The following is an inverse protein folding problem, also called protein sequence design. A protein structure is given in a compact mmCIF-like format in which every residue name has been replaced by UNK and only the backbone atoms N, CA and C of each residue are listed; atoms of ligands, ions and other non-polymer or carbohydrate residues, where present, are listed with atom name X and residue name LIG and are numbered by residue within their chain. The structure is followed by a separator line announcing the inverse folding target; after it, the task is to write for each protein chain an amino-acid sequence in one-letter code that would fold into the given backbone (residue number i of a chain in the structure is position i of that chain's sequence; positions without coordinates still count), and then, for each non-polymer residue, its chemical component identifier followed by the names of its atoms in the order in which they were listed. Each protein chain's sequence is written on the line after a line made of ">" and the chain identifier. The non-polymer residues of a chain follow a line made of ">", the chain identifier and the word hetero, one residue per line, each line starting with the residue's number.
data_IF_915113520279
#
_entry.id   IF_915113520279
#
_cell.length_a   1.000
_cell.length_b   1.000
_cell.length_c   1.000
_cell.angle_alpha   90.00
_cell.angle_beta   90.00
_cell.angle_gamma   90.00
#
_symmetry.space_group_name_H-M   'P 1'
#
loop_
_entity.id
_entity.type
_entity.pdbx_description
1 polymer ?
#
# COMPACT_ATOMS: atom_id res chain seq x y z
N UNK A 1 -11.94 -13.93 -27.81
CA UNK A 1 -12.03 -14.48 -26.55
C UNK A 1 -10.72 -13.73 -25.91
N UNK A 2 -9.29 -13.74 -26.63
CA UNK A 2 -7.94 -13.15 -26.18
C UNK A 2 -8.41 -12.12 -26.13
N UNK A 3 -9.26 -10.75 -26.34
CA UNK A 3 -9.24 -9.07 -25.69
C UNK A 3 -9.37 -9.19 -24.35
N UNK A 4 -9.88 -9.95 -23.43
CA UNK A 4 -10.30 -9.28 -22.32
C UNK A 4 -9.59 -10.01 -21.52
N UNK A 5 -8.00 -10.27 -21.68
CA UNK A 5 -7.07 -11.07 -21.17
C UNK A 5 -6.21 -9.76 -19.93
N UNK A 6 -6.47 -8.56 -20.45
CA UNK A 6 -5.90 -7.72 -19.51
C UNK A 6 -4.02 -7.51 -19.70
N UNK A 7 -3.73 -6.25 -19.07
CA UNK A 7 -2.09 -6.24 -18.65
C UNK A 7 -1.90 -7.52 -17.76
N UNK A 8 -2.50 -7.87 -17.22
CA UNK A 8 -2.38 -9.67 -16.11
C UNK A 8 -1.32 -10.62 -16.98
N UNK A 9 -1.46 -11.08 -18.04
CA UNK A 9 -0.96 -11.59 -19.21
C UNK A 9 0.45 -11.38 -19.62
N UNK A 10 0.13 -9.87 -19.75
CA UNK A 10 1.40 -9.25 -20.16
C UNK A 10 2.56 -9.59 -19.11
N UNK A 11 2.41 -9.05 -17.60
CA UNK A 11 3.06 -8.72 -16.67
C UNK A 11 3.51 -10.24 -16.23
N UNK A 12 3.04 -11.29 -16.41
CA UNK A 12 2.86 -12.30 -15.44
C UNK A 12 3.50 -13.62 -16.26
N UNK A 13 4.41 -14.41 -15.94
CA UNK A 13 4.31 -15.30 -16.85
C UNK A 13 2.98 -15.95 -17.12
N UNK A 14 2.96 -17.22 -18.59
CA UNK A 14 1.60 -18.16 -18.76
C UNK A 14 1.34 -18.68 -17.71
N UNK A 15 2.29 -19.20 -16.47
CA UNK A 15 1.87 -19.99 -15.77
C UNK A 15 1.63 -19.67 -13.97
N UNK A 16 1.88 -18.33 -14.21
CA UNK A 16 1.31 -18.01 -12.73
C UNK A 16 -0.51 -18.10 -12.56
N UNK A 17 -1.24 -18.27 -13.46
CA UNK A 17 -2.65 -18.90 -13.35
C UNK A 17 -3.15 -20.17 -12.87
N UNK A 18 -2.14 -21.42 -12.93
CA UNK A 18 -1.92 -22.35 -12.53
C UNK A 18 -1.08 -22.17 -11.01
N UNK A 19 -0.34 -22.04 -11.08
CA UNK A 19 0.48 -21.67 -9.70
C UNK A 19 -0.79 -21.11 -8.53
N UNK A 20 -1.88 -19.58 -9.28
CA UNK A 20 -2.25 -19.23 -8.22
C UNK A 20 -3.62 -20.10 -8.08
N UNK A 21 -4.21 -20.94 -9.08
CA UNK A 21 -5.48 -21.89 -9.07
C UNK A 21 -5.09 -22.87 -7.79
N UNK A 22 -3.91 -23.55 -8.00
CA UNK A 22 -3.07 -24.39 -6.70
C UNK A 22 -3.83 -23.95 -5.09
N UNK A 23 -3.39 -22.78 -4.87
CA UNK A 23 -3.47 -22.03 -3.62
C UNK A 23 -5.12 -22.44 -3.13
N UNK A 24 -5.02 -22.61 -1.70
CA UNK A 24 -6.34 -23.41 -0.73
C UNK A 24 -7.32 -21.86 -0.79
N UNK A 25 -6.74 -20.79 -0.99
CA UNK A 25 -7.26 -19.64 -0.25
C UNK A 25 -8.59 -18.97 -1.53
N UNK A 26 -9.40 -18.15 -0.18
CA UNK A 26 -10.21 -17.78 -1.46
C UNK A 26 -9.86 -16.18 -1.44
N UNK A 27 -9.61 -15.86 -2.72
CA UNK A 27 -9.15 -14.88 -3.34
C UNK A 27 -9.44 -14.18 -4.52
N UNK A 28 -9.29 -12.96 -4.63
CA UNK A 28 -9.32 -12.35 -6.34
C UNK A 28 -8.42 -11.41 -6.66
N UNK A 29 -7.81 -11.15 -7.27
CA UNK A 29 -7.07 -10.41 -8.28
C UNK A 29 -7.64 -9.22 -8.90
N UNK A 30 -7.41 -8.13 -9.01
CA UNK A 30 -8.20 -6.95 -9.47
C UNK A 30 -7.54 -5.76 -10.61
N UNK A 31 -7.82 -5.28 -11.54
CA UNK A 31 -6.73 -4.69 -12.18
C UNK A 31 -7.43 -3.22 -11.98
N UNK A 32 -6.49 -2.00 -11.41
CA UNK A 32 -6.99 -0.62 -11.08
C UNK A 32 -6.77 0.24 -12.64
N UNK A 33 -5.52 -0.59 -13.41
CA UNK A 33 -5.33 0.05 -15.08
C UNK A 33 -6.76 -0.12 -15.99
N UNK A 34 -7.57 -1.10 -15.79
CA UNK A 34 -8.83 -0.83 -16.37
C UNK A 34 -10.16 -0.23 -15.61
N UNK A 35 -10.90 0.77 -16.62
CA UNK A 35 -11.97 1.20 -15.37
C UNK A 35 -12.97 -0.09 -14.86
N UNK A 36 -13.50 0.68 -13.87
CA UNK A 36 -13.91 -0.17 -13.17
C UNK A 36 -13.37 -1.07 -11.58
N UNK A 37 -12.24 -0.93 -12.56
CA UNK A 37 -11.00 -1.94 -11.03
C UNK A 37 -11.61 -3.43 -11.55
N UNK A 38 -11.68 -4.32 -12.69
CA UNK A 38 -12.18 -5.19 -13.07
C UNK A 38 -12.02 -6.58 -12.22
N UNK A 39 -12.09 -7.59 -11.88
CA UNK A 39 -11.36 -8.74 -11.19
C UNK A 39 -10.98 -9.68 -12.51
N UNK A 40 -9.90 -9.51 -12.67
CA UNK A 40 -8.81 -9.91 -13.92
C UNK A 40 -8.39 -11.67 -13.44
N UNK A 41 -8.61 -12.33 -12.19
CA UNK A 41 -8.49 -13.60 -11.45
C UNK A 41 -9.55 -13.73 -10.42
N UNK A 42 -9.89 -15.07 -9.85
CA UNK A 42 -10.65 -15.65 -9.23
C UNK A 42 -10.34 -16.78 -8.49
N UNK A 43 -9.80 -17.13 -7.02
CA UNK A 43 -9.40 -18.50 -7.33
C UNK A 43 -10.65 -19.86 -7.37
N UNK A 44 -10.08 -20.88 -7.22
CA UNK A 44 -11.06 -22.12 -7.63
C UNK A 44 -12.01 -21.99 -5.90
N UNK A 45 -11.46 -21.94 -5.05
CA UNK A 45 -12.08 -21.83 -3.58
C UNK A 45 -12.74 -20.66 -3.37
N UNK A 46 -12.63 -19.49 -3.97
CA UNK A 46 -13.69 -18.05 -4.06
C UNK A 46 -14.71 -18.25 -5.04
N UNK A 47 -14.65 -18.65 -6.07
CA UNK A 47 -15.85 -19.25 -7.14
C UNK A 47 -17.06 -20.21 -6.27
N UNK A 48 -16.41 -21.40 -5.36
CA UNK A 48 -16.85 -22.35 -5.12
C UNK A 48 -17.72 -21.91 -3.39
N UNK A 49 -17.09 -20.46 -3.28
CA UNK A 49 -17.78 -19.92 -1.82
C UNK A 49 -18.32 -18.94 -2.23
N UNK A 50 -18.47 -18.40 -3.77
CA UNK A 50 -19.75 -16.86 -3.89
C UNK A 50 -20.57 -17.98 -5.16
N UNK A 51 -20.55 -19.21 -5.31
CA UNK A 51 -21.34 -19.66 -5.76
C UNK A 51 -21.43 -19.54 -7.64
N UNK A 52 -20.66 -18.22 -7.98
CA UNK A 52 -20.56 -17.71 -9.30
C UNK A 52 -19.27 -18.50 -10.14
N UNK A 53 -20.41 -18.81 -11.59
CA UNK A 53 -18.82 -18.93 -12.14
C UNK A 53 -17.77 -18.05 -12.98
N UNK A 54 -16.40 -18.45 -12.58
CA UNK A 54 -15.74 -17.85 -13.56
C UNK A 54 -15.87 -16.98 -14.66
N UNK A 55 -16.76 -17.30 -15.69
CA UNK A 55 -17.14 -16.19 -16.72
C UNK A 55 -17.99 -14.71 -16.05
N UNK A 56 -19.00 -14.94 -14.98
CA UNK A 56 -19.30 -14.35 -14.61
C UNK A 56 -18.80 -13.11 -13.24
N UNK A 57 -17.50 -13.55 -13.15
CA UNK A 57 -16.90 -13.15 -11.87
C UNK A 57 -15.99 -12.05 -13.05
N UNK A 58 -14.97 -12.62 -13.83
CA UNK A 58 -14.38 -12.12 -14.73
C UNK A 58 -14.72 -10.62 -15.19
N UNK A 59 -13.98 -9.83 -15.19
CA UNK A 59 -14.70 -8.42 -15.58
C UNK A 59 -15.34 -7.32 -14.97
N UNK A 60 -16.00 -8.48 -13.54
CA UNK A 60 -16.97 -7.60 -12.87
C UNK A 60 -15.78 -6.86 -11.90
N UNK A 61 -16.28 -6.05 -10.85
CA UNK A 61 -16.10 -5.55 -10.15
C UNK A 61 -17.18 -6.38 -8.94
N UNK A 62 -16.45 -5.89 -7.28
CA UNK A 62 -16.78 -6.33 -6.21
C UNK A 62 -18.39 -6.59 -5.53
N UNK A 63 -19.12 -5.29 -6.52
CA UNK A 63 -20.10 -4.71 -6.32
C UNK A 63 -21.18 -5.88 -6.28
N UNK A 64 -21.20 -6.80 -7.69
CA UNK A 64 -22.11 -8.15 -7.88
C UNK A 64 -22.16 -9.14 -6.75
N UNK A 65 -21.36 -8.95 -5.74
CA UNK A 65 -21.97 -9.44 -4.60
C UNK A 65 -22.17 -8.91 -3.04
N UNK A 66 -22.74 -7.50 -3.38
CA UNK A 66 -23.12 -6.74 -2.61
C UNK A 66 -25.07 -7.03 -2.56
N UNK A 67 -25.22 -6.67 -1.40
CA UNK A 67 -26.96 -6.94 -1.34
C UNK A 67 -27.43 -5.92 -0.02
N UNK A 68 -28.70 -5.81 -0.09
CA UNK A 68 -29.51 -4.91 0.79
C UNK A 68 -28.83 -4.93 2.35
N UNK A 69 -28.72 -5.59 3.23
CA UNK A 69 -27.83 -5.66 4.21
C UNK A 69 -26.35 -5.07 3.93
N UNK A 70 -25.38 -5.00 2.76
CA UNK A 70 -24.76 -5.30 2.84
C UNK A 70 -24.30 -3.54 3.83
N UNK A 71 -23.16 -3.20 4.52
CA UNK A 71 -22.84 -2.10 5.22
C UNK A 71 -22.09 -0.87 3.98
N UNK A 72 -23.44 -0.19 3.88
CA UNK A 72 -22.17 0.88 2.93
C UNK A 72 -21.28 1.48 3.56
N UNK A 73 -21.15 2.20 4.99
CA UNK A 73 -19.64 2.58 5.36
C UNK A 73 -18.66 1.55 5.01
N UNK A 74 -18.43 0.39 5.07
CA UNK A 74 -17.97 -0.64 4.58
C UNK A 74 -17.39 -0.58 3.41
N UNK A 75 -18.22 -0.40 2.42
CA UNK A 75 -18.25 -0.30 1.20
C UNK A 75 -17.08 1.22 0.50
N UNK A 76 -17.41 2.05 1.66
CA UNK A 76 -16.96 3.46 1.32
C UNK A 76 -16.00 3.13 1.87
N UNK A 77 -15.26 2.58 2.83
CA UNK A 77 -14.31 2.51 3.17
C UNK A 77 -13.18 1.62 2.62
N UNK A 78 -13.73 0.79 1.72
CA UNK A 78 -13.16 0.15 0.88
C UNK A 78 -12.65 0.73 -0.65
N UNK A 79 -13.87 1.68 -0.53
CA UNK A 79 -13.82 3.14 -1.94
C UNK A 79 -12.39 3.87 -1.62
N UNK A 80 -12.41 4.13 -0.34
CA UNK A 80 -11.53 5.29 0.27
C UNK A 80 -9.94 4.26 -0.09
N UNK A 81 -9.92 3.28 0.48
CA UNK A 81 -8.65 2.64 0.37
C UNK A 81 -8.15 2.70 -0.44
N UNK A 82 -9.13 2.17 -1.62
CA UNK A 82 -8.63 1.67 -2.80
C UNK A 82 -8.19 3.30 -3.84
N UNK A 83 -8.61 4.38 -3.58
CA UNK A 83 -8.36 5.29 -3.96
C UNK A 83 -7.19 6.15 -3.34
N UNK A 84 -7.13 5.65 -2.11
CA UNK A 84 -5.84 5.95 -1.28
C UNK A 84 -4.35 4.84 -1.54
N UNK A 85 -4.71 3.87 -1.98
CA UNK A 85 -4.00 3.28 -2.64
C UNK A 85 -2.92 2.63 -1.08
N UNK A 86 -4.24 1.83 -0.46
CA UNK A 86 -3.47 0.99 1.47
C UNK A 86 -4.12 0.17 1.01
N UNK A 87 -3.79 -0.48 2.09
CA UNK A 87 -4.58 -2.28 2.82
C UNK A 87 -5.50 -1.91 3.58
N UNK A 88 -6.78 -2.35 3.65
CA UNK A 88 -7.97 -2.40 4.17
C UNK A 88 -8.30 -3.83 4.94
N UNK A 89 -8.23 -3.68 6.29
CA UNK A 89 -9.12 -5.16 6.56
C UNK A 89 -10.57 -4.54 7.06
N UNK A 90 -11.41 -5.84 7.11
CA UNK A 90 -12.86 -5.20 7.00
C UNK A 90 -13.95 -6.37 7.68
N UNK A 91 -14.51 -6.44 8.36
CA UNK A 91 -15.92 -7.57 8.56
C UNK A 91 -16.66 -6.87 7.06
N UNK A 92 -16.88 -8.21 6.11
CA UNK A 92 -18.07 -7.44 5.63
C UNK A 92 -19.27 -8.30 5.07
N UNK A 93 -20.22 -8.24 4.93
CA UNK A 93 -21.66 -8.98 4.59
C UNK A 93 -21.65 -8.83 3.07
N UNK A 94 -21.78 -10.08 2.30
CA UNK A 94 -21.96 -10.02 1.07
C UNK A 94 -23.27 -11.57 0.54
N UNK A 95 -23.72 -11.49 -0.84
CA UNK A 95 -24.31 -12.11 -0.76
C UNK A 95 -23.98 -13.17 -1.94
N UNK A 96 -23.99 -14.76 -1.60
CA UNK A 96 -23.64 -15.67 -2.81
C UNK A 96 -25.11 -15.35 -4.12
N UNK A 97 -24.57 -16.36 -5.32
CA UNK A 97 -25.70 -15.95 -6.18
C UNK A 97 -26.65 -16.55 -6.00
N UNK A 98 -27.03 -17.76 -5.02
CA UNK A 98 -28.43 -18.22 -4.66
C UNK A 98 -29.31 -16.95 -3.24
N UNK A 99 -28.84 -15.76 -3.20
CA UNK A 99 -28.88 -14.72 -2.33
C UNK A 99 -28.89 -14.65 -0.73
N UNK A 100 -28.16 -16.09 -0.50
CA UNK A 100 -27.93 -16.37 1.23
C UNK A 100 -26.56 -15.38 1.41
N UNK A 101 -27.10 -14.63 2.08
CA UNK A 101 -25.93 -13.87 2.73
C UNK A 101 -25.10 -14.37 3.72
N UNK A 102 -23.93 -14.41 3.53
CA UNK A 102 -22.47 -14.54 4.38
C UNK A 102 -21.51 -13.29 4.92
N UNK A 103 -21.20 -13.89 6.39
CA UNK A 103 -20.19 -12.70 6.42
C UNK A 103 -18.60 -13.21 6.75
N UNK A 104 -18.19 -12.08 6.28
CA UNK A 104 -16.79 -12.96 5.82
C UNK A 104 -15.30 -11.39 6.22
N UNK A 105 -14.30 -11.57 6.63
CA UNK A 105 -13.35 -10.96 6.65
C UNK A 105 -12.51 -10.73 5.46
N UNK A 106 -12.68 -9.64 5.26
CA UNK A 106 -12.31 -8.90 3.70
C UNK A 106 -10.87 -8.77 3.91
N UNK A 107 -9.63 -9.14 3.35
CA UNK A 107 -8.73 -8.20 3.52
C UNK A 107 -7.95 -7.79 2.17
N UNK A 108 -7.73 -6.54 1.64
CA UNK A 108 -6.85 -6.26 1.07
C UNK A 108 -5.73 -5.49 0.43
N UNK A 109 -4.45 -5.89 -0.06
CA UNK A 109 -3.43 -5.17 -0.31
C UNK A 109 -2.97 -4.67 -1.78
N UNK A 110 -2.67 -3.54 -1.87
CA UNK A 110 -1.90 -3.20 -3.15
C UNK A 110 -0.64 -3.68 -3.56
N UNK A 111 -0.64 -4.51 -4.67
CA UNK A 111 0.43 -4.79 -5.33
C UNK A 111 1.14 -3.74 -6.46
N UNK A 112 2.57 -3.37 -6.07
CA UNK A 112 3.21 -2.35 -6.46
C UNK A 112 4.08 -3.30 -8.04
N UNK A 113 4.66 -2.33 -8.73
CA UNK A 113 5.38 -2.51 -9.78
C UNK A 113 6.73 -1.97 -8.72
N UNK A 114 7.46 -2.99 -9.28
CA UNK A 114 9.07 -2.30 -8.68
C UNK A 114 9.62 -1.41 -9.40
N UNK A 115 9.49 -0.61 -10.51
CA UNK A 115 10.19 -0.17 -11.37
C UNK A 115 9.30 1.17 -11.19
N UNK A 116 8.25 0.99 -10.87
CA UNK A 116 7.38 2.46 -10.96
C UNK A 116 6.87 2.73 -10.18
N UNK A 117 6.63 2.14 -8.76
CA UNK A 117 5.97 2.66 -7.87
C UNK A 117 4.19 2.46 -8.04
N UNK A 118 3.64 1.80 -9.50
CA UNK A 118 2.30 1.97 -9.68
C UNK A 118 1.77 1.10 -9.06
N UNK A 119 0.27 0.53 -8.24
CA UNK A 119 -0.21 -0.27 -8.49
C UNK A 119 -0.76 -0.69 -9.83
N UNK A 120 0.42 -1.47 -9.54
CA UNK A 120 -0.11 -3.29 -10.41
C UNK A 120 -1.71 -4.00 -10.36
N UNK A 121 -1.72 -4.30 -9.23
CA UNK A 121 -3.35 -5.04 -8.71
C UNK A 121 -3.64 -4.93 -7.58
N UNK A 122 -4.68 -4.74 -7.12
CA UNK A 122 -5.09 -5.66 -5.36
C UNK A 122 -5.43 -7.13 -5.90
N UNK A 123 -4.52 -7.67 -4.26
CA UNK A 123 -5.31 -8.53 -4.26
C UNK A 123 -6.24 -8.33 -2.86
N UNK A 124 -7.35 -9.19 -3.10
CA UNK A 124 -8.41 -9.41 -2.06
C UNK A 124 -8.55 -11.04 -1.96
N UNK A 125 -8.38 -11.01 -0.15
CA UNK A 125 -8.55 -12.38 0.62
C UNK A 125 -9.69 -12.26 0.91
N UNK A 126 -10.90 -13.23 0.78
CA UNK A 126 -11.63 -13.33 1.67
C UNK A 126 -11.82 -14.90 2.45
N UNK A 127 -11.92 -14.18 3.78
CA UNK A 127 -12.46 -15.59 4.84
C UNK A 127 -13.80 -15.43 5.47
N UNK A 128 -14.30 -16.30 5.19
CA UNK A 128 -15.86 -16.66 5.88
C UNK A 128 -15.53 -16.93 7.46
N UNK A 129 -16.69 -16.01 8.18
CA UNK A 129 -16.58 -15.73 9.05
C UNK A 129 -17.89 -16.82 9.54
N UNK A 130 -17.46 -17.79 10.54
CA UNK A 130 -18.74 -18.91 10.65
C UNK A 130 -18.77 -18.23 12.14
N UNK A 131 -20.49 -18.10 12.55
CA UNK A 131 -21.06 -17.79 13.85
C UNK A 131 -20.96 -18.78 14.41
N UNK A 132 -20.56 -18.55 15.92
CA UNK A 132 -20.39 -19.65 16.80
C UNK A 132 -21.80 -19.47 17.03
N UNK A 133 -22.70 -20.61 17.01
CA UNK A 133 -23.91 -21.20 17.49
C UNK A 133 -23.71 -21.35 19.08
N UNK A 134 -24.38 -20.34 19.71
CA UNK A 134 -23.96 -20.51 21.39
C UNK A 134 -24.52 -21.84 21.82
N UNK A 135 -24.10 -22.18 22.41
CA UNK A 135 -23.84 -24.07 22.56
C UNK A 135 -24.82 -23.97 23.48
N UNK A 136 -25.47 -24.50 23.35
CA UNK A 136 -26.56 -25.24 24.67
C UNK A 136 -25.29 -25.70 25.32
N UNK A 137 -25.74 -25.30 27.02
CA UNK A 137 -24.56 -25.77 27.87
C UNK A 137 -25.19 -27.26 27.84
N UNK A 138 -24.25 -28.22 27.50
CA UNK A 138 -24.32 -29.90 27.68
C UNK A 138 -23.04 -29.68 29.22
N UNK A 139 -23.75 -30.02 30.25
CA UNK A 139 -22.28 -30.37 31.30
C UNK A 139 -21.71 -30.88 31.19
N UNK A 140 -20.66 -30.67 31.55
CA UNK A 140 -19.06 -31.28 32.24
C UNK A 140 -19.68 -32.77 32.69
N UNK A 141 -18.78 -33.77 31.49
CA UNK A 141 -18.26 -34.50 32.50
C UNK A 141 -17.11 -35.27 31.40
N UNK A 142 -15.74 -35.29 31.55
CA UNK A 142 -14.56 -35.49 31.07
C UNK A 142 -14.40 -36.75 30.59
N UNK A 143 -13.83 -36.87 29.26
CA UNK A 143 -12.54 -37.89 28.88
C UNK A 143 -12.13 -37.78 27.77
N UNK A 144 -10.86 -37.74 27.65
CA UNK A 144 -9.79 -37.50 26.27
C UNK A 144 -10.24 -38.03 25.34
N UNK A 145 -9.13 -37.77 24.52
CA UNK A 145 -8.94 -38.53 22.95
C UNK A 145 -9.49 -38.44 21.42
N UNK A 146 -8.54 -37.45 20.41
CA UNK A 146 -8.14 -37.96 19.06
C UNK A 146 -9.38 -37.63 18.15
N UNK A 147 -9.17 -37.04 17.70
CA UNK A 147 -9.23 -36.70 15.87
C UNK A 147 -9.76 -37.71 15.09
N UNK A 148 -10.13 -37.27 14.02
CA UNK A 148 -10.44 -37.72 12.97
C UNK A 148 -11.88 -38.12 11.96
N UNK A 149 -12.31 -37.75 11.18
CA UNK A 149 -13.10 -38.23 10.07
C UNK A 149 -14.67 -37.98 10.23
N UNK A 150 -14.99 -37.09 8.89
CA UNK A 150 -16.12 -37.24 8.14
C UNK A 150 -17.12 -38.08 8.09
N UNK A 151 -18.06 -37.68 8.35
CA UNK A 151 -19.18 -39.13 7.20
C UNK A 151 -20.26 -38.28 7.47
N UNK A 152 -20.63 -38.65 5.92
CA UNK A 152 -21.63 -38.16 5.08
C UNK A 152 -23.25 -39.17 5.40
N UNK A 153 -24.18 -38.29 5.03
CA UNK A 153 -25.45 -39.27 4.45
C UNK A 153 -25.88 -40.26 5.49
N UNK A 154 -27.41 -40.06 5.29
CA UNK A 154 -28.53 -40.83 5.31
C UNK A 154 -29.98 -40.53 6.22
N UNK A 155 -30.84 -40.23 5.40
CA UNK A 155 -32.19 -39.97 6.13
C UNK A 155 -32.67 -41.44 6.50
N UNK A 156 -33.47 -41.64 7.65
CA UNK A 156 -34.84 -41.98 7.34
C UNK A 156 -35.37 -41.95 9.33
N UNK A 157 -36.87 -41.04 9.62
CA UNK A 157 -37.94 -41.44 9.60
C UNK A 157 -38.21 -41.56 10.99
N UNK A 158 -39.46 -40.79 10.88
CA UNK A 158 -40.69 -40.70 12.23
C UNK A 158 -41.05 -41.72 12.90
N UNK A 159 -41.13 -41.68 14.30
CA UNK A 159 -42.22 -42.26 14.89
C UNK A 159 -42.71 -41.48 16.08
N UNK A 160 -43.74 -41.32 16.09
CA UNK A 160 -44.80 -40.20 17.08
C UNK A 160 -44.58 -40.99 18.64
N UNK A 161 -44.56 -40.63 19.53
CA UNK A 161 -45.72 -40.64 20.24
C UNK A 161 -46.12 -39.15 21.16
N UNK A 162 -47.26 -38.99 22.13
CA UNK A 162 -48.12 -38.26 22.63
C UNK A 162 -48.20 -37.63 23.37
N UNK A 163 -48.24 -36.97 24.19
CA UNK A 163 -48.55 -36.37 25.34
C UNK A 163 -49.29 -35.16 25.12
N UNK A 164 -50.25 -34.86 25.60
CA UNK A 164 -50.94 -33.52 26.01
C UNK A 164 -51.22 -33.00 26.99
N UNK A 165 -51.78 -31.47 27.45
CA UNK A 165 -52.04 -31.10 28.57
C UNK A 165 -50.97 -29.47 29.28
N UNK A 166 -51.14 -28.60 29.17
CA UNK A 166 -52.75 -27.49 28.88
C UNK A 166 -52.23 -26.59 28.69
N UNK A 167 -52.91 -25.27 28.63
CA UNK A 167 -53.51 -24.00 28.30
C UNK A 167 -52.93 -23.44 29.53
N UNK A 168 -52.00 -22.38 29.61
CA UNK A 168 -52.01 -20.97 30.37
C UNK A 168 -51.71 -19.73 29.65
N UNK A 169 -52.70 -19.38 29.57
CA UNK A 169 -52.32 -17.67 29.05
C UNK A 169 -51.86 -16.94 30.61
N UNK A 170 -50.73 -15.97 29.93
CA UNK A 170 -50.30 -15.01 30.80
C UNK A 170 -50.17 -13.70 29.33
N UNK A 171 -51.26 -13.20 29.46
CA UNK A 171 -51.30 -11.58 28.72
C UNK A 171 -49.91 -10.52 29.77
N UNK A 172 -49.12 -10.32 29.25
CA UNK A 172 -47.98 -9.56 30.36
C UNK A 172 -47.51 -8.76 29.21
N UNK A 173 -48.01 -8.12 28.93
CA UNK A 173 -47.67 -6.66 27.99
C UNK A 173 -46.19 -5.86 29.07
N UNK A 174 -45.25 -5.66 27.71
CA UNK A 174 -44.52 -4.73 27.76
C UNK A 174 -42.94 -5.20 27.09
N UNK A 175 -43.10 -4.15 25.87
CA UNK A 175 -41.82 -4.17 25.28
C UNK A 175 -40.20 -4.41 25.65
N UNK A 176 -39.94 -5.29 24.69
CA UNK A 176 -38.34 -5.59 24.56
C UNK A 176 -38.27 -6.54 23.54
N UNK A 177 -38.69 -6.42 22.12
CA UNK A 177 -38.46 -6.79 20.75
C UNK A 177 -37.71 -6.18 20.16
N UNK A 178 -36.58 -5.43 20.29
CA UNK A 178 -35.62 -4.80 19.70
C UNK A 178 -34.36 -4.80 20.02
N UNK A 179 -34.00 -5.75 20.73
CA UNK A 179 -32.46 -5.67 21.63
C UNK A 179 -31.22 -7.04 20.48
N UNK A 180 -32.20 -8.49 19.86
CA UNK A 180 -30.76 -8.61 19.59
C UNK A 180 -30.59 -8.43 18.35
N UNK A 181 -30.65 -7.21 18.02
CA UNK A 181 -29.85 -6.90 16.62
C UNK A 181 -28.60 -6.05 16.64
N UNK A 182 -27.48 -6.10 16.93
CA UNK A 182 -26.23 -6.39 16.25
C UNK A 182 -25.07 -6.69 17.11
N UNK A 183 -25.50 -7.95 17.50
CA UNK A 183 -23.84 -8.70 17.70
C UNK A 183 -22.86 -8.14 16.36
N UNK A 184 -21.91 -7.20 16.28
CA UNK A 184 -20.95 -7.01 15.53
C UNK A 184 -19.98 -8.31 15.51
N UNK A 185 -20.43 -9.36 14.60
CA UNK A 185 -20.05 -10.64 14.00
C UNK A 185 -18.28 -10.36 13.79
N UNK A 186 -17.00 -10.05 14.34
CA UNK A 186 -16.05 -9.48 14.37
C UNK A 186 -15.29 -10.76 13.81
N UNK A 187 -14.11 -10.78 13.05
CA UNK A 187 -13.59 -11.85 12.28
C UNK A 187 -12.55 -12.05 13.84
N UNK A 188 -12.13 -13.48 14.15
CA UNK A 188 -11.23 -13.90 15.26
C UNK A 188 -9.85 -13.31 14.66
N UNK A 189 -9.22 -13.50 15.93
CA UNK A 189 -7.43 -13.55 15.08
C UNK A 189 -6.99 -14.36 14.39
N UNK A 190 -7.70 -16.08 14.66
CA UNK A 190 -7.36 -17.10 13.85
C UNK A 190 -8.08 -16.77 11.59
N UNK A 191 -9.21 -16.28 12.06
CA UNK A 191 -9.60 -15.69 10.64
C UNK A 191 -8.57 -14.49 9.96
N UNK A 192 -8.15 -13.44 10.73
CA UNK A 192 -7.09 -12.68 10.38
C UNK A 192 -5.82 -13.24 10.28
N UNK A 193 -5.57 -13.97 11.03
CA UNK A 193 -4.05 -15.03 10.25
C UNK A 193 -4.42 -15.67 9.40
N UNK A 194 -5.25 -16.46 9.16
CA UNK A 194 -5.49 -16.98 8.02
C UNK A 194 -5.69 -16.24 6.67
N UNK A 195 -6.01 -15.18 6.89
CA UNK A 195 -6.07 -13.71 5.80
C UNK A 195 -4.50 -13.52 5.17
N UNK A 196 -3.62 -13.07 6.72
CA UNK A 196 -2.47 -12.71 6.32
C UNK A 196 -1.46 -13.49 5.84
N UNK A 197 -1.84 -15.23 6.20
CA UNK A 197 -0.97 -16.12 5.42
C UNK A 197 -1.11 -16.38 4.04
N UNK A 198 -2.45 -16.26 3.43
CA UNK A 198 -2.73 -16.29 2.39
C UNK A 198 -2.26 -14.57 1.53
N UNK A 199 -2.27 -13.78 1.75
CA UNK A 199 -1.83 -12.79 1.27
C UNK A 199 -0.47 -12.79 1.26
N UNK A 200 0.42 -13.32 1.98
CA UNK A 200 1.89 -13.38 2.00
C UNK A 200 1.98 -14.90 1.22
N UNK A 201 1.46 -15.91 1.12
CA UNK A 201 1.78 -16.72 -0.14
C UNK A 201 1.43 -16.34 -1.32
N UNK A 202 0.25 -15.56 -1.73
CA UNK A 202 -0.02 -14.69 -3.10
C UNK A 202 1.03 -14.18 -3.55
N UNK A 203 1.17 -12.92 -2.68
CA UNK A 203 2.28 -12.48 -3.05
C UNK A 203 3.70 -12.83 -3.72
N UNK A 204 4.08 -14.29 -2.60
CA UNK A 204 5.20 -14.79 -3.13
C UNK A 204 4.88 -15.32 -4.69
N UNK A 205 3.87 -16.11 -4.72
CA UNK A 205 3.59 -16.18 -5.98
C UNK A 205 3.83 -15.22 -7.16
N UNK A 206 3.06 -14.20 -6.76
CA UNK A 206 3.21 -12.74 -7.93
C UNK A 206 4.46 -12.76 -7.98
N UNK A 207 5.47 -12.38 -7.27
CA UNK A 207 6.66 -12.12 -6.84
C UNK A 207 7.46 -13.07 -8.03
N UNK A 208 7.71 -13.90 -7.81
CA UNK A 208 8.49 -15.44 -8.19
C UNK A 208 8.07 -15.19 -9.79
N UNK A 209 6.69 -14.73 -10.48
CA UNK A 209 5.79 -14.99 -11.57
C UNK A 209 6.49 -13.86 -12.77
N UNK A 210 6.36 -12.70 -11.85
CA UNK A 210 7.17 -11.51 -12.21
C UNK A 210 8.69 -11.49 -12.69
N UNK A 211 9.61 -12.37 -12.18
CA UNK A 211 10.90 -12.11 -12.01
C UNK A 211 10.79 -12.99 -13.92
N UNK A 212 10.47 -13.77 -14.11
CA UNK A 212 10.29 -14.05 -15.27
C UNK A 212 9.73 -13.85 -16.72
N UNK A 213 9.33 -11.83 -16.54
CA UNK A 213 9.12 -11.33 -17.24
C UNK A 213 10.26 -10.04 -17.08
N UNK A 214 10.68 -9.62 -16.46
CA UNK A 214 11.13 -8.69 -15.50
C UNK A 214 10.67 -7.80 -15.53
N UNK A 215 8.86 -8.06 -15.01
CA UNK A 215 8.15 -7.17 -14.44
C UNK A 215 7.94 -6.49 -13.34
N UNK A 216 8.90 -6.87 -12.30
CA UNK A 216 8.73 -7.27 -10.73
C UNK A 216 7.68 -6.57 -10.09
N UNK A 217 7.23 -7.13 -9.25
CA UNK A 217 6.52 -6.86 -8.14
C UNK A 217 6.86 -6.73 -7.00
N UNK A 218 6.30 -5.95 -6.10
CA UNK A 218 6.30 -5.92 -4.97
C UNK A 218 5.35 -5.41 -4.01
N UNK A 219 4.72 -6.08 -2.17
CA UNK A 219 4.43 -5.78 -1.47
C UNK A 219 3.95 -4.19 -1.14
N UNK A 220 4.96 -3.85 -0.47
CA UNK A 220 5.33 -2.25 -0.39
C UNK A 220 5.72 -1.35 -1.70
N UNK A 221 5.20 -0.15 -1.65
CA UNK A 221 5.14 0.39 -2.87
C UNK A 221 6.74 0.36 -2.68
N UNK A 222 7.80 0.10 -3.68
CA UNK A 222 8.86 0.12 -3.68
C UNK A 222 9.42 1.41 -4.39
N UNK A 223 9.96 2.36 -3.60
CA UNK A 223 10.73 3.65 -3.79
C UNK A 223 12.15 2.20 -4.67
N UNK A 224 11.90 2.86 -6.05
CA UNK A 224 13.39 2.38 -6.76
C UNK A 224 14.47 1.66 -5.59
N UNK A 225 14.66 0.49 -6.01
CA UNK A 225 15.65 -0.15 -5.15
C UNK A 225 16.94 0.69 -5.20
N UNK A 226 17.11 1.07 -3.51
CA UNK A 226 17.93 2.60 -2.91
C UNK A 226 17.01 1.96 -1.69
N UNK A 227 16.91 1.21 -0.66
CA UNK A 227 16.08 1.09 0.59
C UNK A 227 17.60 1.78 1.59
N UNK A 228 17.25 2.95 2.05
CA UNK A 228 17.20 4.14 2.95
C UNK A 228 15.98 4.49 2.29
N UNK A 229 14.57 3.83 2.75
CA UNK A 229 13.87 5.17 3.86
C UNK A 229 14.23 5.43 4.66
N UNK A 230 14.41 7.11 4.77
CA UNK A 230 14.93 7.80 5.79
C UNK A 230 13.83 7.32 7.02
N UNK A 231 14.90 6.91 7.39
CA UNK A 231 13.61 6.38 8.88
C UNK A 231 13.27 7.39 9.67
N UNK A 232 12.01 6.67 10.12
CA UNK A 232 10.55 8.05 10.54
C UNK A 232 11.64 8.99 11.34
N UNK A 233 12.82 8.68 12.00
CA UNK A 233 13.57 9.35 12.67
C UNK A 233 14.42 10.44 12.04
N UNK A 234 14.94 10.07 10.62
CA UNK A 234 15.35 11.11 9.91
C UNK A 234 14.26 11.96 8.92
N UNK A 235 13.35 11.49 8.59
CA UNK A 235 12.06 11.96 8.29
C UNK A 235 11.80 13.50 9.29
N UNK A 236 11.40 13.01 10.36
CA UNK A 236 11.77 13.83 11.73
C UNK A 236 12.57 14.98 11.74
N UNK A 237 13.47 14.66 11.66
CA UNK A 237 14.82 14.96 11.90
C UNK A 237 15.26 16.82 10.70
N UNK A 238 14.74 15.85 9.19
CA UNK A 238 15.03 17.12 8.35
C UNK A 238 13.72 17.65 8.05
N UNK A 239 12.54 16.81 8.73
CA UNK A 239 11.05 17.91 8.22
C UNK A 239 11.52 19.43 9.48
N UNK A 240 12.02 19.24 10.12
CA UNK A 240 12.64 20.86 10.85
C UNK A 240 12.99 21.72 10.49
N UNK A 241 13.68 20.90 9.55
CA UNK A 241 14.64 22.64 8.53
C UNK A 241 13.37 23.40 7.48
N UNK A 242 13.93 24.12 7.68
CA UNK A 242 12.58 25.11 6.94
C UNK A 242 12.97 25.80 5.69
N UNK A 243 14.13 25.43 5.30
CA UNK A 243 15.14 25.89 4.05
C UNK A 243 14.39 24.90 2.92
N UNK A 244 14.59 25.33 1.65
CA UNK A 244 13.97 24.60 0.52
C UNK A 244 15.24 23.83 0.57
N UNK A 245 15.82 22.25 0.38
CA UNK A 245 16.55 21.31 -0.36
C UNK A 245 15.96 20.59 -1.01
N UNK A 246 16.80 18.94 -0.91
CA UNK A 246 16.36 17.87 -1.42
C UNK A 246 18.01 17.24 -1.16
N UNK A 247 17.64 15.93 -1.23
CA UNK A 247 18.48 14.83 -0.64
C UNK A 247 18.73 14.30 -1.81
N UNK A 248 19.79 13.34 -2.16
CA UNK A 248 19.56 12.40 -4.03
C UNK A 248 20.99 11.70 -3.04
N UNK A 249 20.14 10.33 -4.02
CA UNK A 249 21.32 8.95 -3.64
C UNK A 249 22.42 8.57 -3.84
N UNK A 250 23.89 9.24 -3.82
CA UNK A 250 25.17 9.03 -4.25
C UNK A 250 25.42 7.50 -4.81
N UNK A 251 24.60 6.89 -4.16
CA UNK A 251 24.84 5.19 -4.38
C UNK A 251 24.10 4.50 -5.78
N UNK A 252 23.14 4.77 -6.13
CA UNK A 252 22.42 5.20 -6.94
C UNK A 252 22.41 5.95 -8.24
N UNK A 253 22.42 4.75 -9.40
CA UNK A 253 22.38 5.62 -11.03
C UNK A 253 21.22 7.22 -11.08
N UNK A 254 21.99 7.93 -11.73
CA UNK A 254 21.26 9.04 -11.92
C UNK A 254 20.64 9.89 -10.93
N UNK A 255 21.49 9.60 -9.59
CA UNK A 255 21.23 10.55 -8.38
C UNK A 255 20.11 11.20 -7.81
N UNK A 256 18.88 10.26 -8.19
CA UNK A 256 17.83 10.42 -7.71
C UNK A 256 17.52 11.29 -6.11
N UNK A 257 16.24 11.91 -6.19
CA UNK A 257 15.93 12.58 -4.94
C UNK A 257 15.18 11.27 -3.78
N UNK A 258 15.42 11.63 -3.01
CA UNK A 258 15.21 10.27 -1.78
C UNK A 258 14.20 11.50 -0.60
N UNK A 259 14.58 12.66 -1.06
CA UNK A 259 13.56 13.83 -0.13
C UNK A 259 13.91 14.73 -0.70
N UNK A 260 12.42 15.37 0.10
CA UNK A 260 12.43 17.00 -0.51
C UNK A 260 11.51 17.33 0.09
N UNK A 261 12.30 18.38 0.79
CA UNK A 261 11.67 19.76 1.75
C UNK A 261 10.41 20.29 1.26
N UNK A 262 9.55 20.71 2.59
CA UNK A 262 8.66 21.07 2.09
C UNK A 262 8.35 22.74 1.15
N UNK A 263 9.80 23.22 1.97
CA UNK A 263 10.20 24.35 0.85
C UNK A 263 10.46 24.28 -0.51
N UNK A 264 11.04 22.88 -0.46
CA UNK A 264 11.45 23.05 -2.01
C UNK A 264 9.95 22.65 -3.21
N UNK A 265 8.86 21.91 -2.49
CA UNK A 265 7.81 21.83 -3.24
C UNK A 265 7.10 22.86 -3.07
N UNK A 266 6.81 24.13 -2.16
CA UNK A 266 6.71 25.43 -2.41
C UNK A 266 7.07 26.68 -3.43
N UNK A 267 8.66 26.38 -3.46
CA UNK A 267 9.61 27.22 -4.53
C UNK A 267 9.19 26.28 -5.43
N UNK A 268 9.36 25.29 -6.15
CA UNK A 268 9.03 24.73 -7.71
C UNK A 268 7.78 24.49 -8.26
N UNK A 269 6.82 24.36 -6.99
CA UNK A 269 5.44 23.68 -7.46
C UNK A 269 5.25 22.34 -7.94
N UNK A 270 6.64 21.40 -7.88
CA UNK A 270 6.22 20.27 -7.87
C UNK A 270 5.73 19.64 -6.27
N UNK A 271 4.84 18.60 -6.36
CA UNK A 271 4.76 17.72 -5.32
C UNK A 271 5.36 16.96 -4.79
N UNK A 272 5.81 16.60 -3.12
CA UNK A 272 7.11 15.26 -3.49
C UNK A 272 7.04 14.05 -4.23
N UNK A 273 5.50 13.64 -4.24
CA UNK A 273 5.66 12.20 -5.00
C UNK A 273 5.76 12.43 -6.00
N UNK A 274 5.89 13.71 -6.98
CA UNK A 274 6.42 13.91 -8.37
C UNK A 274 8.03 14.00 -8.34
N UNK A 275 8.51 14.20 -7.41
CA UNK A 275 10.04 14.33 -7.33
C UNK A 275 10.72 13.85 -7.24
N UNK A 276 9.82 12.63 -6.13
CA UNK A 276 10.84 11.12 -5.41
C UNK A 276 11.04 10.44 -6.94
N UNK A 277 12.20 10.22 -6.40
CA UNK A 277 12.87 9.00 -7.31
C UNK A 277 13.81 9.81 -9.09
N UNK A 278 13.40 11.25 -9.06
CA UNK A 278 13.82 11.56 -9.86
C UNK A 278 15.13 12.63 -10.06
N UNK A 279 15.87 12.19 -11.19
CA UNK A 279 17.10 13.59 -10.88
C UNK A 279 16.66 14.98 -10.90
N UNK A 280 17.08 16.13 -10.18
CA UNK A 280 16.86 17.00 -10.09
C UNK A 280 16.73 18.63 -11.43
N UNK A 281 17.23 17.54 -12.40
CA UNK A 281 17.33 17.93 -14.05
C UNK A 281 16.04 18.53 -14.40
N UNK A 282 15.17 17.96 -14.12
CA UNK A 282 13.83 18.06 -14.22
C UNK A 282 13.31 19.68 -14.41
N UNK A 283 14.37 20.75 -13.38
CA UNK A 283 14.29 21.79 -13.44
C UNK A 283 14.63 23.29 -13.99
N UNK A 284 15.21 22.19 -15.39
CA UNK A 284 16.29 22.54 -16.71
C UNK A 284 14.98 23.22 -17.59
N UNK A 285 15.23 23.99 -18.31
CA UNK A 285 14.73 24.17 -19.86
C UNK A 285 15.61 24.93 -20.73
N UNK A 286 15.01 25.31 -21.11
CA UNK A 286 15.11 25.98 -23.03
C UNK A 286 16.77 26.94 -22.82
N UNK A 287 16.53 27.77 -22.06
CA UNK A 287 17.85 29.01 -21.38
C UNK A 287 18.82 28.43 -20.52
N UNK A 288 18.68 27.21 -19.56
CA UNK A 288 19.49 26.76 -18.98
C UNK A 288 20.74 26.89 -19.43
N UNK A 289 21.82 27.53 -18.99
CA UNK A 289 23.15 27.44 -19.39
C UNK A 289 23.86 26.07 -19.42
N UNK A 290 23.99 25.21 -19.92
CA UNK A 290 24.72 23.99 -19.97
C UNK A 290 26.29 23.81 -19.48
N UNK A 291 27.46 24.62 -19.85
CA UNK A 291 28.24 25.18 -18.71
C UNK A 291 28.30 24.82 -17.46
N UNK A 292 26.80 25.89 -16.36
CA UNK A 292 26.98 25.63 -15.68
C UNK A 292 26.16 23.95 -15.09
N UNK A 293 25.34 23.48 -16.08
CA UNK A 293 25.36 22.05 -15.09
C UNK A 293 26.55 20.85 -15.60
N UNK A 294 27.46 21.34 -16.59
CA UNK A 294 29.17 20.65 -16.33
C UNK A 294 29.82 21.06 -15.74
N UNK A 295 29.65 22.26 -15.16
CA UNK A 295 30.55 22.29 -13.71
C UNK A 295 29.75 21.64 -12.44
N UNK A 296 28.38 21.24 -12.40
CA UNK A 296 27.39 20.98 -11.26
C UNK A 296 28.19 19.54 -11.59
N UNK A 297 27.67 19.00 -12.85
CA UNK A 297 28.40 17.59 -12.69
C UNK A 297 29.77 16.88 -12.42
N UNK A 298 31.00 18.05 -12.52
CA UNK A 298 32.10 17.92 -12.27
C UNK A 298 32.56 17.53 -10.94
N UNK A 299 32.06 18.93 -9.99
CA UNK A 299 32.46 18.88 -8.95
C UNK A 299 31.30 17.42 -8.41
N UNK A 300 30.00 16.86 -8.42
CA UNK A 300 29.33 15.52 -8.06
C UNK A 300 30.40 14.54 -8.57
N UNK A 301 31.60 14.38 -9.30
CA UNK A 301 32.15 13.61 -9.89
C UNK A 301 33.39 13.55 -8.93
N UNK A 302 33.72 14.52 -8.36
CA UNK A 302 35.13 14.56 -7.81
C UNK A 302 34.27 14.45 -6.04
N UNK A 303 33.34 14.37 -6.25
CA UNK A 303 32.86 14.51 -4.69
C UNK A 303 32.73 15.76 -3.90
N UNK A 304 33.13 17.35 -4.44
CA UNK A 304 33.16 19.08 -4.11
C UNK A 304 31.84 18.98 -3.82
N UNK A 305 31.91 20.13 -2.95
CA UNK A 305 30.73 21.13 -2.92
C UNK A 305 30.94 22.29 -3.59
N UNK A 306 29.78 22.61 -3.98
CA UNK A 306 29.61 23.63 -4.94
C UNK A 306 28.63 24.43 -4.85
N UNK A 307 28.95 26.04 -5.51
CA UNK A 307 27.45 26.93 -5.51
C UNK A 307 27.75 27.48 -6.60
N UNK A 308 26.51 27.29 -7.42
CA UNK A 308 26.38 27.92 -8.47
C UNK A 308 24.98 28.51 -8.52
N UNK A 309 25.05 29.74 -9.64
CA UNK A 309 23.45 30.78 -10.01
C UNK A 309 23.06 29.56 -11.47
N UNK A 310 21.67 29.02 -11.37
CA UNK A 310 21.81 28.27 -12.92
C UNK A 310 20.18 28.90 -12.72
N UNK A 311 19.58 28.85 -13.70
CA UNK A 311 17.97 29.59 -14.72
C UNK A 311 17.06 28.19 -14.74
N UNK A 312 15.96 28.23 -13.37
CA UNK A 312 15.49 26.87 -13.03
C UNK A 312 13.98 27.39 -13.71
N UNK A 313 13.10 26.51 -13.94
CA UNK A 313 11.86 26.71 -14.43
C UNK A 313 10.91 25.50 -13.25
N UNK A 314 9.89 26.59 -12.62
CA UNK A 314 8.69 25.66 -12.09
C UNK A 314 7.93 25.00 -12.53
N UNK A 315 7.01 24.52 -12.17
CA UNK A 315 5.85 23.46 -12.76
C UNK A 315 5.08 23.99 -13.85
N UNK A 316 4.68 24.98 -14.06
CA UNK A 316 3.95 26.69 -14.38
C UNK A 316 5.19 26.75 -15.19
N UNK A 317 5.98 26.32 -15.33
CA UNK A 317 7.13 27.06 -16.91
C UNK A 317 7.56 28.56 -16.40
N UNK A 318 7.06 28.92 -15.00
CA UNK A 318 7.76 29.94 -15.01
C UNK A 318 9.29 29.83 -14.31
N UNK A 319 10.25 30.78 -14.80
CA UNK A 319 11.52 30.92 -14.68
C UNK A 319 12.24 31.58 -13.91
N UNK A 320 13.14 30.91 -12.66
CA UNK A 320 13.73 31.67 -11.57
C UNK A 320 15.09 31.42 -11.56
N UNK A 321 15.70 32.67 -11.00
CA UNK A 321 17.20 32.46 -10.76
C UNK A 321 17.65 31.44 -9.64
N UNK A 322 18.29 30.45 -9.85
CA UNK A 322 18.40 29.22 -8.31
C UNK A 322 19.79 29.15 -8.18
N UNK A 323 20.14 30.35 -6.58
CA UNK A 323 21.40 30.14 -6.29
C UNK A 323 21.44 28.67 -5.11
N UNK A 324 22.12 27.72 -5.79
CA UNK A 324 22.15 26.06 -5.71
C UNK A 324 23.75 25.90 -5.09
N UNK A 325 23.52 25.76 -4.07
CA UNK A 325 24.65 24.73 -3.45
C UNK A 325 24.27 23.26 -3.23
N UNK A 326 25.18 22.79 -3.58
CA UNK A 326 25.01 21.26 -3.57
C UNK A 326 26.60 20.91 -3.00
N UNK A 327 26.13 20.16 -1.49
CA UNK A 327 27.44 19.63 -0.37
C UNK A 327 27.60 17.66 -0.56
N UNK A 328 28.15 17.17 -0.72
CA UNK A 328 28.27 15.40 -0.56
C UNK A 328 27.96 15.67 0.99
N UNK A 329 27.29 14.61 1.47
CA UNK A 329 27.02 13.83 2.82
C UNK A 329 27.65 12.88 3.10
N UNK A 330 28.53 12.37 4.06
CA UNK A 330 29.23 10.83 4.26
C UNK A 330 28.29 10.16 5.58
N UNK A 331 28.37 9.17 5.16
CA UNK A 331 28.54 8.07 6.08
C UNK A 331 28.83 8.01 7.15
N UNK A 332 29.05 6.89 8.12
CA UNK A 332 30.13 6.81 9.30
C UNK A 332 31.52 6.35 8.92
N UNK A 333 31.39 5.61 7.59
CA UNK A 333 32.74 5.22 6.84
C UNK A 333 33.30 6.31 5.81
N UNK A 334 32.86 7.54 5.86
CA UNK A 334 33.44 8.42 4.81
C UNK A 334 33.15 8.39 3.95
N UNK A 335 32.21 7.51 2.79
CA UNK A 335 32.27 7.19 2.18
C UNK A 335 30.73 8.52 1.40
N UNK A 336 31.37 8.98 0.35
CA UNK A 336 29.48 9.47 0.06
C UNK A 336 28.30 9.00 0.27
N UNK A 337 27.38 8.97 1.26
CA UNK A 337 26.27 8.40 0.75
C UNK A 337 24.90 9.38 0.11
N UNK A 338 24.88 10.53 0.22
CA UNK A 338 24.28 11.43 -0.32
C UNK A 338 24.61 12.80 -0.79
N UNK A 339 24.61 13.54 -1.96
CA UNK A 339 24.02 15.12 -2.15
C UNK A 339 22.91 15.62 -1.51
N UNK A 340 23.43 16.81 -0.79
CA UNK A 340 22.22 17.69 -0.29
C UNK A 340 22.61 18.88 -1.65
N UNK A 341 21.11 19.61 -1.84
CA UNK A 341 21.04 20.42 -2.84
C UNK A 341 19.86 21.46 -2.29
N UNK A 342 20.37 22.62 -2.09
CA UNK A 342 19.72 23.97 -1.06
C UNK A 342 19.61 24.79 -2.37
N UNK A 343 17.98 24.83 -2.88
CA UNK A 343 17.55 26.03 -3.86
C UNK A 343 17.49 27.52 -2.58
N UNK A 344 17.76 28.48 -3.39
CA UNK A 344 17.54 30.01 -3.12
C UNK A 344 16.86 30.44 -4.04
N UNK A 345 15.46 30.83 -4.09
CA UNK A 345 15.63 32.47 -5.43
C UNK A 345 16.33 33.29 -5.09
N UNK A 346 16.84 33.98 -6.06
CA UNK A 346 17.52 34.83 -6.17
C UNK A 346 16.61 36.00 -5.23
N UNK A 347 15.32 36.05 -6.13
CA UNK A 347 14.52 37.52 -5.79
C UNK A 347 14.10 37.20 -4.15
N UNK A 348 14.34 36.41 -3.64
CA UNK A 348 14.51 35.97 -2.16
C UNK A 348 16.00 36.43 -1.77
N UNK A 349 16.92 36.73 -2.08
CA UNK A 349 18.19 37.09 -1.68
C UNK A 349 18.07 38.53 -1.35
N UNK A 350 17.34 39.18 -1.82
CA UNK A 350 17.70 40.79 -1.29
C UNK A 350 16.61 41.30 -0.20
N UNK A 351 15.86 40.41 0.26
CA UNK A 351 15.25 40.21 1.55
C UNK A 351 16.22 39.51 2.51
N UNK A 352 16.66 40.85 3.58
CA UNK A 352 17.19 40.35 4.86
C UNK A 352 16.70 39.30 5.91
N UNK A 353 16.03 38.22 5.39
CA UNK A 353 15.37 37.28 6.24
C UNK A 353 16.33 36.75 7.20
N UNK A 354 16.48 37.83 8.30
CA UNK A 354 17.28 37.30 9.27
C UNK A 354 18.95 37.40 9.29
N UNK A 355 19.16 38.40 8.78
CA UNK A 355 20.55 38.81 8.51
C UNK A 355 21.51 37.94 8.62
N UNK A 356 21.48 36.97 7.99
CA UNK A 356 22.68 35.89 7.69
C UNK A 356 22.87 36.11 5.68
N UNK A 357 23.78 36.00 4.86
CA UNK A 357 24.58 35.79 3.89
C UNK A 357 23.31 34.43 3.02
N UNK A 358 22.92 34.34 1.85
CA UNK A 358 22.62 33.12 1.40
C UNK A 358 23.31 32.12 1.64
N UNK A 359 24.83 31.96 1.73
CA UNK A 359 25.94 31.38 1.66
C UNK A 359 26.09 31.08 3.42
N UNK A 360 25.65 31.57 4.50
CA UNK A 360 25.63 31.35 5.85
C UNK A 360 24.19 30.21 5.75
N UNK A 361 23.33 30.39 5.08
CA UNK A 361 21.86 29.93 5.16
C UNK A 361 21.76 28.49 4.55
N UNK A 362 22.53 28.30 2.66
CA UNK A 362 23.01 27.20 2.80
C UNK A 362 23.85 26.10 3.98
N UNK A 363 25.15 26.57 4.18
CA UNK A 363 25.85 25.79 4.91
C UNK A 363 25.18 25.28 6.38
N UNK A 364 24.38 26.96 7.18
CA UNK A 364 23.52 26.08 8.48
C UNK A 364 22.66 24.50 8.19
N UNK A 365 22.26 24.74 6.84
CA UNK A 365 21.23 23.64 6.48
C UNK A 365 21.84 22.21 6.02
N UNK A 366 23.46 22.59 5.10
CA UNK A 366 24.45 21.33 4.97
C UNK A 366 24.78 20.61 6.54
N UNK A 367 24.78 21.76 7.55
CA UNK A 367 25.31 21.20 8.99
C UNK A 367 24.21 20.22 9.51
N UNK A 368 22.79 20.62 9.04
CA UNK A 368 21.32 20.19 10.03
C UNK A 368 21.20 18.71 9.31
N UNK A 369 21.43 18.95 7.96
CA UNK A 369 21.41 17.51 7.59
C UNK A 369 22.79 17.04 8.04
N UNK A 370 23.58 16.57 7.67
CA UNK A 370 25.14 16.57 8.19
C UNK A 370 24.84 15.47 9.20
N UNK A 371 23.99 16.22 10.31
CA UNK A 371 23.61 15.64 11.97
C UNK A 371 23.08 14.64 11.95
N UNK A 372 21.99 15.08 10.95
CA UNK A 372 20.53 14.13 10.96
C UNK A 372 21.03 12.77 10.24
N UNK A 373 22.07 12.73 9.26
CA UNK A 373 22.30 11.65 8.25
C UNK A 373 23.15 10.76 9.36
N UNK A 374 24.00 11.17 10.43
CA UNK A 374 24.95 10.43 11.18
C UNK A 374 24.39 9.70 12.18
N UNK A 375 23.31 10.55 12.61
CA UNK A 375 21.92 9.96 13.86
C UNK A 375 21.38 8.43 13.43
N UNK A 376 21.55 8.11 12.13
CA UNK A 376 21.38 6.99 11.47
C UNK A 376 22.06 6.17 11.51
N UNK A 377 23.56 6.66 11.05
CA UNK A 377 24.35 5.37 11.34
C UNK A 377 25.05 5.18 12.69
N UNK A 378 24.61 5.62 13.56
CA UNK A 378 24.89 4.78 14.67
C UNK A 378 23.84 4.17 15.51
N UNK A 379 22.70 4.23 14.97
CA UNK A 379 21.50 3.34 15.42
C UNK A 379 21.78 1.78 14.92
N UNK A 380 22.29 1.54 13.59
CA UNK A 380 22.61 0.06 12.94
C UNK A 380 23.11 -0.44 13.65
N UNK A 381 24.47 0.18 14.28
CA UNK A 381 25.55 -1.01 14.79
C UNK A 381 24.68 -1.60 16.12
N UNK A 382 23.60 -1.30 16.92
CA UNK A 382 23.61 -2.19 18.22
C UNK A 382 22.49 -2.80 17.86
N UNK A 383 22.21 -3.79 17.77
CA UNK A 383 21.29 -5.26 17.28
C UNK A 383 21.79 -6.38 17.05
#
# INVERSE_FOLDING_TARGET
>A
MESQLGFFGLRYSGWVREALDELPDCFTITDPCISGHPIVFASNEFLKMVGYSRDEVIGKNGRIFQGPETDRRSVMAIREAIREERPIQISLLNYRKDGTPFRMLFQMCPVFGKEDGRVINFVAVQVPILKKRNGVRLGEDGAGFRDTVFRCCRREVCSVDMVRASTMELVASHDDREDEINEACEASELEKTKANAAINNILSVLTHYSEFTGRLVCRKRGCLTGNEQLVSSLNISLGRIKQSFVLTDALLPDLPIVYASEAFSKLTGYARHEVLGRNCRFLSGADTDPTTQFQIKECIRIQQACTVRILNYRKDGESFWNFLHISPVRNASGKVAFFVGIQIDDRCTNQEIHGLSPEIRQRSVVGAVKVAVRSLSMGASTS
#
